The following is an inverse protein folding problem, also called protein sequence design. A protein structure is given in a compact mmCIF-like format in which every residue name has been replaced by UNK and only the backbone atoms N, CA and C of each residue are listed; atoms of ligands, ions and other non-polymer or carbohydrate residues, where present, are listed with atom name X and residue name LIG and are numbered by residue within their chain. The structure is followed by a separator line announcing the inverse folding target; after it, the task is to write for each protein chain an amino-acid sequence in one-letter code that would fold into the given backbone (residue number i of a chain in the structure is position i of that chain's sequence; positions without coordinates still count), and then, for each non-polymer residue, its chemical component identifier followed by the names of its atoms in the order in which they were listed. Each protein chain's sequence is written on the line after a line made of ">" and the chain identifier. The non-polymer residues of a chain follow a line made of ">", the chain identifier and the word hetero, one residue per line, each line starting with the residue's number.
data_IF_921515427186
#
_entry.id   IF_921515427186
#
_cell.length_a   1.000
_cell.length_b   1.000
_cell.length_c   1.000
_cell.angle_alpha   90.00
_cell.angle_beta   90.00
_cell.angle_gamma   90.00
#
_symmetry.space_group_name_H-M   'P 1'
#
loop_
_entity.id
_entity.type
_entity.pdbx_description
1 polymer ?
#
# COMPACT_ATOMS: atom_id res chain seq x y z
N UNK A 1 -16.74 -7.07 -13.66
CA UNK A 1 -16.96 -5.65 -13.18
C UNK A 1 -16.19 -4.97 -14.42
N UNK A 2 -16.70 -4.22 -15.01
CA UNK A 2 -15.92 -3.33 -15.60
C UNK A 2 -16.40 -1.62 -15.36
N UNK A 3 -15.09 -0.73 -15.83
CA UNK A 3 -15.38 0.41 -15.06
C UNK A 3 -14.34 1.02 -16.74
N UNK A 4 -14.83 2.24 -16.70
CA UNK A 4 -14.29 3.30 -18.06
C UNK A 4 -13.67 4.23 -17.26
N UNK A 5 -12.54 4.75 -18.05
CA UNK A 5 -11.65 5.88 -17.82
C UNK A 5 -11.53 6.66 -18.76
N UNK A 6 -11.95 7.92 -18.98
CA UNK A 6 -11.53 8.68 -19.65
C UNK A 6 -10.77 9.08 -19.97
N UNK A 7 -9.22 8.84 -20.93
CA UNK A 7 -8.22 9.77 -20.37
C UNK A 7 -7.88 10.67 -22.00
N UNK A 8 -7.17 11.86 -21.52
CA UNK A 8 -6.35 12.42 -23.30
C UNK A 8 -5.50 11.27 -23.98
N UNK A 9 -5.01 11.72 -25.27
CA UNK A 9 -4.62 11.44 -25.86
C UNK A 9 -3.15 11.00 -25.34
N UNK A 10 -2.23 12.13 -24.01
CA UNK A 10 -1.02 12.30 -23.99
C UNK A 10 -1.22 11.25 -22.74
N UNK A 11 -2.40 11.21 -21.77
CA UNK A 11 -2.25 10.65 -20.34
C UNK A 11 -2.23 8.73 -21.01
N UNK A 12 -3.03 8.75 -21.99
CA UNK A 12 -2.75 7.56 -22.82
C UNK A 12 -1.85 6.78 -23.49
N UNK A 13 -1.12 7.84 -23.99
CA UNK A 13 0.03 7.28 -24.27
C UNK A 13 1.17 7.05 -22.88
N UNK A 14 1.05 7.94 -21.75
CA UNK A 14 1.73 7.91 -20.81
C UNK A 14 1.76 6.61 -20.22
N UNK A 15 -0.06 6.13 -19.94
CA UNK A 15 -0.10 4.97 -18.96
C UNK A 15 0.34 3.66 -20.19
N UNK A 16 0.50 3.63 -21.48
CA UNK A 16 0.74 3.02 -22.34
C UNK A 16 2.18 2.56 -22.23
N UNK A 17 2.81 3.68 -22.38
CA UNK A 17 4.40 3.15 -22.58
C UNK A 17 5.02 2.68 -21.17
N UNK A 18 3.91 3.30 -20.18
CA UNK A 18 4.29 2.72 -18.91
C UNK A 18 4.02 1.25 -18.07
N UNK A 19 2.76 0.52 -19.02
CA UNK A 19 2.02 -0.93 -19.32
C UNK A 19 3.33 -1.11 -19.91
N UNK A 20 3.97 -1.31 -21.34
CA UNK A 20 4.82 -1.65 -21.75
C UNK A 20 6.06 -2.12 -21.48
N UNK A 21 6.85 -1.11 -20.98
CA UNK A 21 7.95 -0.98 -20.09
C UNK A 21 8.37 -2.08 -18.78
N UNK A 22 6.85 -2.31 -17.81
CA UNK A 22 6.64 -3.03 -16.75
C UNK A 22 5.67 -4.59 -17.59
N UNK A 23 5.71 -4.86 -18.83
CA UNK A 23 5.11 -5.76 -19.17
C UNK A 23 3.55 -6.38 -18.74
N UNK A 24 3.44 -5.50 -18.58
CA UNK A 24 1.67 -4.99 -17.86
C UNK A 24 0.74 -4.65 -19.24
N UNK A 25 -0.12 -5.22 -19.17
CA UNK A 25 -2.06 -4.48 -19.84
C UNK A 25 -1.96 -3.66 -19.12
N UNK A 26 -2.85 -2.49 -19.75
CA UNK A 26 -2.86 -1.56 -19.41
C UNK A 26 -4.02 -1.05 -18.39
N UNK A 27 -4.78 -1.85 -17.98
CA UNK A 27 -5.93 -2.61 -16.60
C UNK A 27 -4.87 -2.62 -16.28
N UNK A 28 -4.02 -4.04 -16.20
CA UNK A 28 -3.05 -4.36 -14.72
C UNK A 28 -2.50 -3.38 -14.55
N UNK A 29 -1.43 -2.67 -14.79
CA UNK A 29 -1.26 -1.13 -14.33
C UNK A 29 -2.22 -0.30 -13.95
N UNK A 30 -2.80 0.53 -14.41
CA UNK A 30 -4.28 0.88 -13.43
C UNK A 30 -4.48 0.20 -12.06
N UNK A 31 -4.74 -0.89 -11.98
CA UNK A 31 -5.13 -2.08 -10.79
C UNK A 31 -4.27 -1.82 -10.10
N UNK A 32 -2.65 -1.90 -10.47
CA UNK A 32 -1.84 -2.05 -9.45
C UNK A 32 -1.38 -0.96 -8.92
N UNK A 33 -1.65 0.11 -9.45
CA UNK A 33 -0.84 1.63 -9.29
C UNK A 33 -2.56 2.20 -8.39
N UNK A 34 -3.47 1.74 -8.67
CA UNK A 34 -4.68 1.99 -7.81
C UNK A 34 -4.85 1.19 -6.29
N UNK A 35 -4.15 0.37 -5.76
CA UNK A 35 -4.12 -0.50 -5.07
C UNK A 35 -2.52 -0.43 -4.30
N UNK A 36 -1.41 -0.17 -5.03
CA UNK A 36 -0.83 0.19 -4.73
C UNK A 36 -0.89 1.52 -3.24
N UNK A 37 -1.38 2.68 -4.04
CA UNK A 37 -1.92 3.64 -3.81
C UNK A 37 -2.70 3.66 -2.10
N UNK A 38 -4.02 2.83 -2.40
CA UNK A 38 -4.88 1.81 -1.57
C UNK A 38 -3.87 1.91 -0.38
N UNK A 39 -3.28 0.91 -0.36
CA UNK A 39 -2.31 -0.03 0.76
C UNK A 39 -1.11 1.04 1.28
N UNK A 40 -0.85 1.95 0.74
CA UNK A 40 0.43 3.43 0.75
C UNK A 40 -0.55 4.04 2.39
N UNK A 41 -1.71 4.77 1.97
CA UNK A 41 -2.83 5.24 2.64
C UNK A 41 -3.06 4.57 3.61
N UNK A 42 -3.38 3.37 3.84
CA UNK A 42 -3.91 2.56 4.78
C UNK A 42 -2.67 1.92 5.96
N UNK A 43 -1.42 1.80 5.36
CA UNK A 43 -0.19 1.81 5.74
C UNK A 43 0.18 2.62 6.80
N UNK A 44 -0.43 4.08 6.20
CA UNK A 44 0.14 5.51 6.79
C UNK A 44 -0.61 5.39 8.43
N UNK A 45 -2.15 5.23 7.96
CA UNK A 45 -3.14 5.39 9.01
C UNK A 45 -2.71 4.38 10.24
N UNK A 46 -2.54 2.96 9.62
CA UNK A 46 -2.36 1.83 10.79
C UNK A 46 -1.14 2.34 11.90
N UNK A 47 0.67 2.90 10.90
CA UNK A 47 1.34 3.27 11.83
C UNK A 47 0.92 4.38 12.75
N UNK A 48 0.38 5.55 11.80
CA UNK A 48 0.41 6.35 13.00
C UNK A 48 -0.45 5.94 14.27
N UNK A 49 -1.39 5.55 13.75
CA UNK A 49 -2.29 4.99 15.09
C UNK A 49 -1.64 4.26 16.34
N UNK A 50 -0.81 3.30 15.82
CA UNK A 50 0.38 2.09 16.19
C UNK A 50 1.29 2.73 16.78
N UNK A 51 1.89 4.04 16.57
CA UNK A 51 3.01 5.05 17.01
C UNK A 51 2.19 5.76 18.26
N UNK A 52 0.93 5.85 17.93
CA UNK A 52 0.08 7.09 19.09
C UNK A 52 0.31 5.91 20.07
N UNK A 53 -0.50 4.85 19.67
CA UNK A 53 -0.67 3.73 21.18
C UNK A 53 0.64 3.70 21.78
N UNK A 54 1.56 3.58 20.54
CA UNK A 54 3.59 3.48 21.79
C UNK A 54 3.73 4.53 22.60
N UNK A 55 3.59 5.94 21.98
CA UNK A 55 3.52 7.32 22.70
C UNK A 55 3.00 6.87 24.25
N UNK A 56 1.75 7.04 23.97
CA UNK A 56 0.64 6.92 24.99
C UNK A 56 0.67 5.73 26.18
N UNK A 57 1.54 4.78 25.73
CA UNK A 57 1.99 3.72 26.63
C UNK A 57 3.43 4.05 27.94
N UNK A 58 3.83 5.32 27.33
CA UNK A 58 5.33 6.03 28.49
C UNK A 58 6.23 5.11 27.26
N UNK A 59 6.24 5.09 26.23
CA UNK A 59 6.94 4.22 25.27
C UNK A 59 7.76 3.34 25.69
N UNK A 60 6.75 2.00 26.76
CA UNK A 60 7.40 1.11 27.00
C UNK A 60 7.96 -0.01 26.35
N UNK A 61 8.96 -0.11 26.48
CA UNK A 61 9.36 -1.64 25.94
C UNK A 61 9.15 -2.80 26.80
N UNK A 62 8.97 -4.19 25.83
CA UNK A 62 8.61 -5.57 26.41
C UNK A 62 9.97 -6.20 26.12
N UNK A 63 10.20 -7.53 26.56
CA UNK A 63 11.12 -8.18 26.17
C UNK A 63 10.76 -9.15 25.16
N UNK A 64 11.75 -9.37 23.90
CA UNK A 64 11.34 -10.55 23.05
C UNK A 64 10.77 -11.35 23.60
N UNK A 65 11.32 -12.33 24.26
CA UNK A 65 10.74 -13.95 24.74
C UNK A 65 9.26 -13.58 25.39
N UNK A 66 8.85 -12.59 25.41
CA UNK A 66 7.34 -12.21 26.05
C UNK A 66 6.40 -12.39 24.19
N UNK A 67 7.33 -11.68 23.94
CA UNK A 67 6.63 -12.20 22.21
C UNK A 67 6.55 -13.18 21.38
N UNK A 68 7.56 -13.66 21.43
CA UNK A 68 7.85 -15.37 21.21
C UNK A 68 7.28 -16.18 21.91
N UNK A 69 6.56 -16.24 23.17
CA UNK A 69 5.40 -17.01 24.07
C UNK A 69 4.07 -16.38 23.02
N UNK A 70 3.94 -15.53 23.00
CA UNK A 70 1.94 -14.89 22.24
C UNK A 70 2.24 -15.37 21.12
N UNK A 71 3.61 -15.50 20.43
CA UNK A 71 3.32 -16.02 19.00
C UNK A 71 3.30 -17.55 18.67
N UNK A 72 3.44 -18.33 19.81
CA UNK A 72 3.93 -19.72 19.98
C UNK A 72 4.89 -20.49 19.22
N UNK A 73 6.29 -19.42 19.43
CA UNK A 73 7.53 -19.40 18.40
C UNK A 73 8.65 -19.97 19.87
#
# INVERSE_FOLDING_TARGET
>A
MAFSIRLTEEEKKLATSYAKLNSLSLGEAFKKALFEKIEEEYDIVVAEESFKKYIDSGKKSRPFSELKKELGL
#
